data_IF_360312321525
#
_entry.id   IF_360312321525
#
_cell.length_a   1.000
_cell.length_b   1.000
_cell.length_c   1.000
_cell.angle_alpha   90.00
_cell.angle_beta   90.00
_cell.angle_gamma   90.00
#
_symmetry.space_group_name_H-M   'P 1'
#
loop_
_entity.id
_entity.type
_entity.pdbx_description
1 polymer ?
#
# COMPACT_ATOMS: atom_id res chain seq x y z
N UNK A 1 -41.89 5.36 -1.22
CA UNK A 1 -40.82 5.50 0.03
C UNK A 1 -39.44 5.71 -0.31
N UNK A 2 -38.73 6.96 -0.36
CA UNK A 2 -37.48 7.22 -0.78
C UNK A 2 -36.56 6.89 0.43
N UNK A 3 -36.23 5.65 0.18
CA UNK A 3 -34.69 5.33 1.60
C UNK A 3 -33.64 6.48 0.78
N UNK A 4 -33.52 7.38 1.32
CA UNK A 4 -32.09 8.44 0.77
C UNK A 4 -31.13 7.28 1.16
N UNK A 5 -30.73 6.86 -0.20
CA UNK A 5 -29.08 6.37 0.02
C UNK A 5 -28.06 7.40 0.85
N UNK A 6 -27.94 7.04 2.16
CA UNK A 6 -27.17 7.48 3.33
C UNK A 6 -25.80 7.30 2.58
N UNK A 7 -25.90 8.69 2.64
CA UNK A 7 -23.65 8.60 1.44
C UNK A 7 -22.62 8.30 2.64
N UNK A 8 -21.84 7.82 2.15
CA UNK A 8 -20.91 7.22 2.73
C UNK A 8 -19.83 8.51 3.31
N UNK A 9 -19.57 8.11 4.61
CA UNK A 9 -18.28 9.52 5.10
C UNK A 9 -17.24 8.54 5.78
N UNK A 10 -16.25 9.29 5.32
CA UNK A 10 -14.87 8.69 5.68
C UNK A 10 -14.55 10.22 6.87
N UNK A 11 -13.23 9.53 7.90
CA UNK A 11 -12.94 10.17 8.64
C UNK A 11 -11.66 11.37 8.46
N UNK A 12 -11.39 12.57 8.62
CA UNK A 12 -10.75 13.23 7.63
C UNK A 12 -9.25 12.76 7.80
N UNK A 13 -9.16 12.43 9.20
CA UNK A 13 -7.84 11.84 9.62
C UNK A 13 -7.31 10.80 8.70
N UNK A 14 -8.11 9.63 8.21
CA UNK A 14 -7.79 8.37 7.55
C UNK A 14 -7.66 9.43 6.07
N UNK A 15 -8.68 9.62 5.67
CA UNK A 15 -8.62 10.49 4.28
C UNK A 15 -7.37 11.34 3.99
N UNK A 16 -6.69 12.17 5.00
CA UNK A 16 -5.75 12.91 4.80
C UNK A 16 -4.23 12.00 4.81
N UNK A 17 -4.61 11.19 5.56
CA UNK A 17 -3.31 9.81 5.61
C UNK A 17 -3.30 9.16 4.75
N UNK A 18 -4.29 8.79 3.32
CA UNK A 18 -4.29 8.30 2.35
C UNK A 18 -3.82 9.46 1.35
N UNK A 19 -4.33 10.90 1.29
CA UNK A 19 -4.25 11.57 0.33
C UNK A 19 -2.33 11.90 0.78
N UNK A 20 -1.43 11.57 1.52
CA UNK A 20 -0.10 12.00 1.52
C UNK A 20 0.74 10.77 1.40
N UNK A 21 -0.20 9.68 1.38
CA UNK A 21 0.28 8.34 1.00
C UNK A 21 1.34 8.78 -0.02
N UNK A 22 2.77 8.38 0.09
CA UNK A 22 4.31 8.19 -1.16
C UNK A 22 3.57 7.87 -2.35
N UNK A 23 3.03 6.67 -2.49
CA UNK A 23 2.05 5.99 -4.16
C UNK A 23 1.02 6.96 -4.53
N UNK A 24 0.15 7.65 -3.22
CA UNK A 24 -0.46 8.03 -3.74
C UNK A 24 -0.67 9.65 -4.38
N UNK A 25 0.62 9.95 -3.54
CA UNK A 25 1.11 11.35 -4.01
C UNK A 25 1.98 11.08 -5.81
N UNK A 26 2.73 10.37 -5.93
CA UNK A 26 3.28 9.83 -7.28
C UNK A 26 2.32 9.63 -8.10
N UNK A 27 1.50 9.10 -8.10
CA UNK A 27 -0.02 8.98 -9.08
C UNK A 27 -0.85 10.16 -9.24
N UNK A 28 -1.03 10.92 -8.21
CA UNK A 28 -2.42 12.10 -8.64
C UNK A 28 -1.92 13.27 -7.45
N UNK A 29 -0.36 13.53 -7.59
CA UNK A 29 0.57 14.22 -6.89
C UNK A 29 0.06 15.65 -6.26
N UNK A 30 -1.02 16.56 -7.36
CA UNK A 30 -1.30 17.96 -7.62
C UNK A 30 -2.72 17.28 -6.96
N UNK A 31 -3.64 16.55 -7.25
CA UNK A 31 -5.16 16.13 -7.08
C UNK A 31 -5.08 16.07 -5.29
N UNK A 32 -4.23 15.15 -5.24
CA UNK A 32 -3.91 14.44 -4.03
C UNK A 32 -3.49 15.67 -2.71
N UNK A 33 -2.88 16.93 -3.00
CA UNK A 33 -2.61 17.55 -2.31
C UNK A 33 -3.93 18.57 -2.24
N UNK A 34 -4.11 19.19 -3.34
CA UNK A 34 -5.62 20.31 -3.60
C UNK A 34 -6.67 19.53 -2.76
N UNK A 35 -6.85 18.03 -2.72
CA UNK A 35 -8.05 17.73 -1.93
C UNK A 35 -7.57 17.39 -0.20
N UNK A 36 -6.18 17.35 0.30
CA UNK A 36 -6.20 17.08 1.15
C UNK A 36 -6.01 18.80 2.10
N UNK A 37 -5.37 19.88 0.92
CA UNK A 37 -5.59 21.32 1.34
C UNK A 37 -7.10 21.64 1.81
N UNK A 38 -8.07 21.52 0.83
CA UNK A 38 -10.04 21.41 1.14
C UNK A 38 -10.29 20.70 2.06
N UNK A 39 -9.91 20.07 2.74
CA UNK A 39 -10.09 19.11 3.52
C UNK A 39 -9.87 19.71 5.01
N UNK A 40 -8.59 20.04 5.39
CA UNK A 40 -7.65 20.43 6.34
C UNK A 40 -8.46 22.27 6.29
N UNK A 41 -8.48 23.12 5.35
CA UNK A 41 -9.11 24.46 5.26
C UNK A 41 -10.79 24.49 5.35
N UNK A 42 -11.04 23.57 4.95
CA UNK A 42 -12.87 23.35 4.95
C UNK A 42 -13.04 22.77 6.47
N UNK A 43 -12.45 22.33 7.30
CA UNK A 43 -12.21 21.70 8.98
C UNK A 43 -13.44 20.99 8.98
N UNK A 44 -13.06 19.87 7.50
CA UNK A 44 -13.85 19.00 7.52
C UNK A 44 -14.20 17.56 8.33
N UNK A 45 -14.73 17.26 9.43
CA UNK A 45 -14.39 16.09 10.68
C UNK A 45 -15.05 14.99 9.45
N UNK A 46 -15.83 14.99 8.41
CA UNK A 46 -16.16 13.50 7.95
C UNK A 46 -16.24 14.35 6.45
N UNK A 47 -15.62 13.43 6.15
CA UNK A 47 -15.77 13.50 3.90
C UNK A 47 -16.50 12.81 3.50
N UNK A 48 -17.21 13.15 2.68
CA UNK A 48 -18.48 12.44 1.98
C UNK A 48 -17.74 11.71 0.84
N UNK A 49 -18.07 10.83 0.33
CA UNK A 49 -17.72 9.83 -0.47
C UNK A 49 -17.72 10.75 -2.16
N UNK A 50 -18.81 10.86 -2.15
CA UNK A 50 -19.16 11.88 -3.02
C UNK A 50 -17.92 13.81 -3.77
N UNK A 51 -17.14 13.31 -2.71
CA UNK A 51 -16.17 14.96 -2.74
C UNK A 51 -14.75 13.84 -3.72
N UNK A 52 -14.52 12.55 -3.72
CA UNK A 52 -13.65 11.63 -3.80
C UNK A 52 -13.91 11.27 -5.50
N UNK A 53 -15.36 11.83 -6.36
CA UNK A 53 -15.94 11.06 -7.53
C UNK A 53 -14.89 11.50 -8.74
N UNK A 54 -14.47 12.94 -8.69
CA UNK A 54 -13.70 13.66 -9.55
C UNK A 54 -12.34 13.48 -10.54
N UNK A 55 -11.68 12.07 -9.53
CA UNK A 55 -10.76 11.29 -9.75
C UNK A 55 -11.01 9.76 -9.46
N UNK A 56 -10.32 9.20 -10.73
CA UNK A 56 -10.53 7.98 -10.79
C UNK A 56 -9.91 6.72 -9.79
N UNK A 57 -8.91 7.60 -9.58
CA UNK A 57 -8.18 6.34 -8.36
C UNK A 57 -8.86 6.39 -7.00
N UNK A 58 -9.70 8.13 -6.62
CA UNK A 58 -9.76 8.29 -5.42
C UNK A 58 -11.32 8.03 -5.60
N UNK A 59 -11.99 7.61 -6.54
CA UNK A 59 -13.56 7.35 -6.19
C UNK A 59 -13.53 5.59 -6.41
N UNK A 60 -12.11 5.19 -7.08
CA UNK A 60 -12.07 3.75 -6.33
C UNK A 60 -11.73 3.65 -4.92
N UNK A 61 -10.57 4.48 -4.20
CA UNK A 61 -10.00 4.15 -2.71
C UNK A 61 -11.19 4.60 -1.72
N UNK A 62 -12.10 5.09 -2.37
CA UNK A 62 -13.17 6.15 -1.14
C UNK A 62 -14.72 5.36 -1.90
N UNK A 63 -14.60 4.27 -2.07
CA UNK A 63 -15.91 3.03 -2.50
C UNK A 63 -15.64 2.41 -1.36
N UNK A 64 -17.02 1.77 -0.86
CA UNK A 64 -17.15 0.82 0.12
C UNK A 64 -17.90 -0.42 -0.66
N UNK A 65 -16.84 -1.58 0.03
CA UNK A 65 -17.34 -2.46 -0.19
C UNK A 65 -18.32 -3.62 0.43
N UNK A 66 -19.10 -4.31 -0.35
CA UNK A 66 -20.15 -4.85 0.08
C UNK A 66 -19.50 -6.09 1.15
N UNK A 67 -18.43 -7.00 0.52
CA UNK A 67 -18.13 -8.27 0.96
C UNK A 67 -17.06 -8.72 0.69
N UNK A 68 -15.83 -9.48 1.14
CA UNK A 68 -15.00 -9.91 1.11
C UNK A 68 -14.40 -9.85 -0.32
N UNK A 69 -14.92 -11.12 -1.56
CA UNK A 69 -14.31 -10.98 -2.58
C UNK A 69 -14.01 -9.57 -3.22
N UNK A 70 -15.60 -8.49 -3.43
CA UNK A 70 -15.52 -7.59 -3.86
C UNK A 70 -14.69 -6.07 -3.07
N UNK A 71 -14.09 -6.48 -1.69
CA UNK A 71 -12.81 -5.75 -1.37
C UNK A 71 -11.77 -6.50 -2.12
N UNK A 72 -11.51 -7.58 -2.59
CA UNK A 72 -10.31 -7.97 -2.94
C UNK A 72 -10.17 -7.83 -3.98
N UNK A 73 -11.58 -7.95 -5.50
CA UNK A 73 -10.94 -7.29 -6.44
C UNK A 73 -10.00 -5.94 -6.26
N UNK A 74 -11.32 -5.04 -5.71
CA UNK A 74 -11.11 -3.71 -5.27
C UNK A 74 -9.60 -3.45 -5.09
N UNK A 75 -8.94 -3.98 -3.77
CA UNK A 75 -7.58 -3.83 -3.69
C UNK A 75 -6.85 -4.51 -5.13
N UNK A 76 -7.02 -5.15 -5.78
CA UNK A 76 -6.36 -5.88 -7.02
C UNK A 76 -6.32 -4.35 -7.97
N UNK A 77 -7.78 -4.13 -8.25
CA UNK A 77 -7.21 -2.57 -9.41
C UNK A 77 -7.08 -1.67 -8.83
N UNK A 78 -6.78 -1.25 -7.10
CA UNK A 78 -5.99 -0.10 -6.66
C UNK A 78 -4.65 -0.34 -6.83
N UNK A 79 -4.19 -1.44 -6.65
CA UNK A 79 -2.58 -1.94 -6.93
C UNK A 79 -2.00 -1.96 -8.21
N UNK A 80 -2.63 -2.18 -9.49
CA UNK A 80 -2.58 -2.30 -10.48
C UNK A 80 -2.76 -0.68 -11.24
N UNK A 81 -3.36 0.47 -10.89
CA UNK A 81 -3.39 1.53 -10.97
C UNK A 81 -2.35 2.13 -10.40
N UNK A 82 -1.82 1.95 -9.15
CA UNK A 82 -0.80 1.73 -8.38
C UNK A 82 0.53 1.73 -9.46
N UNK A 83 1.00 0.36 -9.67
CA UNK A 83 1.81 0.27 -10.75
C UNK A 83 2.16 0.64 -11.95
N UNK A 84 0.71 1.20 -12.51
CA UNK A 84 0.74 1.67 -13.84
C UNK A 84 1.29 3.13 -13.87
N UNK A 85 1.37 3.73 -12.21
CA UNK A 85 1.67 5.53 -11.99
C UNK A 85 3.04 5.50 -11.64
N UNK A 86 3.96 4.44 -11.04
CA UNK A 86 4.91 4.38 -10.52
C UNK A 86 6.25 5.12 -11.92
N UNK A 87 6.53 5.80 -11.80
CA UNK A 87 7.66 6.90 -12.44
C UNK A 87 8.88 6.15 -12.82
N UNK A 88 9.65 6.52 -13.73
CA UNK A 88 10.89 6.18 -14.02
C UNK A 88 12.17 6.41 -12.94
N UNK A 89 12.41 5.64 -12.34
CA UNK A 89 13.15 6.14 -11.38
C UNK A 89 14.30 5.22 -10.38
N UNK A 90 15.29 5.25 -9.80
CA UNK A 90 15.82 3.96 -9.48
C UNK A 90 15.39 2.92 -8.67
N UNK A 91 14.45 3.77 -8.08
CA UNK A 91 13.27 2.92 -7.07
C UNK A 91 12.45 2.28 -7.69
N UNK A 92 12.48 2.46 -9.00
CA UNK A 92 11.02 1.42 -10.07
C UNK A 92 10.87 0.24 -9.37
N UNK A 93 11.62 -0.19 -10.41
CA UNK A 93 12.07 -1.83 -9.94
C UNK A 93 11.57 -2.39 -8.41
N UNK A 94 12.46 -1.52 -7.42
CA UNK A 94 11.75 -1.80 -5.85
C UNK A 94 10.29 -2.00 -5.59
N UNK A 95 9.52 -0.73 -5.79
CA UNK A 95 7.97 -0.33 -6.02
C UNK A 95 7.33 -1.53 -6.71
N UNK A 96 7.69 -1.75 -7.77
CA UNK A 96 6.87 -2.53 -8.78
C UNK A 96 6.86 -3.76 -7.97
N UNK A 97 8.34 -4.26 -7.38
CA UNK A 97 8.44 -5.27 -7.08
C UNK A 97 7.29 -5.86 -5.88
N UNK A 98 7.23 -4.66 -4.57
CA UNK A 98 6.35 -4.38 -3.37
C UNK A 98 5.00 -4.71 -4.18
N UNK A 99 4.68 -3.83 -4.99
CA UNK A 99 2.94 -4.06 -5.44
C UNK A 99 2.67 -5.17 -6.25
N UNK A 100 3.62 -6.00 -6.99
CA UNK A 100 3.50 -7.26 -7.76
C UNK A 100 3.20 -8.30 -6.16
N UNK A 101 4.42 -8.02 -5.63
CA UNK A 101 4.45 -9.46 -4.19
C UNK A 101 2.97 -9.32 -3.70
N UNK A 102 2.53 -7.75 -3.30
CA UNK A 102 1.02 -7.47 -2.35
C UNK A 102 -0.27 -8.43 -3.38
N UNK A 103 -0.05 -8.04 -4.42
CA UNK A 103 -1.50 -8.32 -5.36
C UNK A 103 -1.28 -9.58 -5.18
N UNK A 104 -0.10 -10.59 -5.54
CA UNK A 104 -0.02 -11.95 -5.33
C UNK A 104 -0.33 -12.50 -4.63
N UNK A 105 0.16 -11.93 -2.92
CA UNK A 105 -0.42 -12.38 -1.48
C UNK A 105 -2.04 -12.12 -1.49
N UNK A 106 -2.89 -11.04 -1.59
CA UNK A 106 -4.22 -11.32 -1.91
C UNK A 106 -4.58 -12.20 -2.96
N UNK A 107 -4.40 -12.87 -4.04
CA UNK A 107 -4.63 -13.79 -4.79
C UNK A 107 -4.31 -14.76 -4.21
N UNK A 108 -3.03 -15.22 -3.38
CA UNK A 108 -2.77 -16.67 -2.98
C UNK A 108 -3.94 -16.85 -1.54
N UNK A 109 -4.37 -15.85 -0.98
CA UNK A 109 -5.29 -16.10 0.47
C UNK A 109 -6.45 -16.08 0.01
N UNK A 110 -7.21 -15.07 -1.22
CA UNK A 110 -8.23 -15.70 -2.06
C UNK A 110 -8.40 -17.11 -2.20
N UNK A 111 -7.56 -17.63 -3.39
CA UNK A 111 -7.68 -18.93 -4.12
C UNK A 111 -7.16 -19.72 -2.94
N UNK A 112 -6.57 -19.83 -1.52
CA UNK A 112 -6.90 -20.30 -0.17
C UNK A 112 -8.36 -20.36 0.18
N UNK A 113 -9.41 -19.15 0.69
CA UNK A 113 -10.26 -19.58 1.33
C UNK A 113 -11.03 -19.75 0.42
N UNK A 114 -11.48 -19.72 -1.13
CA UNK A 114 -12.06 -20.28 -1.74
C UNK A 114 -12.16 -21.77 -1.70
N UNK A 115 -10.32 -22.14 -1.95
CA UNK A 115 -10.27 -23.59 -1.66
C UNK A 115 -11.09 -24.27 -0.24
N UNK A 116 -11.39 -23.78 0.26
CA UNK A 116 -11.64 -24.32 1.78
C UNK A 116 -13.17 -23.97 1.99
N UNK A 117 -13.85 -23.04 1.36
CA UNK A 117 -15.17 -23.12 1.00
C UNK A 117 -15.88 -22.55 2.01
N UNK A 118 -14.93 -21.22 2.63
CA UNK A 118 -15.22 -20.90 3.90
C UNK A 118 -16.29 -19.17 3.24
N UNK A 119 -16.96 -18.73 3.78
CA UNK A 119 -17.59 -17.22 3.76
C UNK A 119 -16.94 -16.37 5.40
N UNK A 120 -15.87 -14.99 4.37
CA UNK A 120 -15.47 -14.29 5.40
C UNK A 120 -16.59 -13.46 5.76
N UNK A 121 -16.60 -12.46 6.79
CA UNK A 121 -17.27 -11.25 7.04
C UNK A 121 -15.75 -10.39 6.75
N UNK A 122 -15.76 -9.03 6.42
CA UNK A 122 -15.04 -8.01 5.57
C UNK A 122 -13.96 -7.97 6.95
N UNK A 123 -14.24 -7.12 8.56
CA UNK A 123 -12.80 -7.64 9.81
C UNK A 123 -12.20 -9.04 9.26
N UNK A 124 -12.82 -9.73 9.56
CA UNK A 124 -11.77 -11.29 9.54
C UNK A 124 -11.45 -11.29 8.16
N UNK A 125 -11.74 -11.31 7.28
CA UNK A 125 -10.72 -11.34 5.95
C UNK A 125 -9.59 -9.98 5.98
N UNK A 126 -9.77 -8.69 6.52
CA UNK A 126 -8.56 -7.50 6.78
C UNK A 126 -7.95 -8.06 7.47
N UNK A 127 -8.29 -8.73 8.61
CA UNK A 127 -7.86 -9.18 9.76
C UNK A 127 -6.79 -9.89 9.11
N UNK A 128 -6.96 -11.22 8.06
CA UNK A 128 -6.24 -12.35 8.15
C UNK A 128 -5.37 -11.72 7.02
N UNK A 129 -6.01 -10.66 6.23
CA UNK A 129 -4.49 -10.31 5.05
C UNK A 129 -3.81 -9.11 5.82
N UNK A 130 -3.95 -8.53 7.17
CA UNK A 130 -2.99 -8.09 7.43
C UNK A 130 -1.72 -8.85 8.05
N UNK A 131 -2.25 -9.71 8.69
CA UNK A 131 -1.46 -11.14 9.53
C UNK A 131 -0.88 -11.51 8.38
N UNK A 132 -1.57 -11.90 7.20
CA UNK A 132 -0.44 -12.47 6.33
C UNK A 132 0.83 -11.79 5.24
N UNK A 133 -0.17 -10.31 5.34
CA UNK A 133 1.13 -9.32 4.75
C UNK A 133 2.13 -8.82 5.48
N UNK A 134 1.97 -9.01 7.15
CA UNK A 134 3.23 -8.52 8.06
C UNK A 134 4.04 -9.91 8.29
N UNK A 135 4.02 -10.78 7.29
CA UNK A 135 4.96 -11.96 7.29
C UNK A 135 5.87 -11.92 5.83
N UNK A 136 5.79 -10.94 4.76
CA UNK A 136 6.25 -10.68 4.07
C UNK A 136 7.59 -10.00 4.10
N UNK A 137 8.36 -10.66 3.41
CA UNK A 137 10.02 -10.19 3.50
C UNK A 137 10.37 -10.14 2.09
N UNK A 138 10.51 -8.62 1.49
CA UNK A 138 11.23 -8.69 -0.31
C UNK A 138 12.78 -8.78 0.19
N UNK A 139 13.09 -9.58 -0.29
CA UNK A 139 14.73 -9.99 -0.32
C UNK A 139 15.13 -8.53 -1.38
N UNK A 140 16.33 -7.88 -0.70
CA UNK A 140 16.91 -6.90 -1.67
C UNK A 140 17.57 -7.76 -2.56
N UNK A 141 17.40 -7.70 -4.25
CA UNK A 141 18.48 -7.91 -4.74
C UNK A 141 19.63 -7.26 -5.17
N UNK A 142 20.53 -7.68 -4.79
CA UNK A 142 21.82 -7.25 -5.05
C UNK A 142 22.33 -6.55 -3.89
N UNK A 143 24.00 -7.50 -3.81
CA UNK A 143 25.01 -7.14 -2.87
C UNK A 143 25.38 -5.61 -3.34
N UNK A 144 25.61 -4.31 -2.75
CA UNK A 144 26.47 -3.70 -3.40
C UNK A 144 27.82 -3.86 -3.51
N UNK A 145 28.23 -4.20 -5.10
CA UNK A 145 29.64 -4.45 -5.18
C UNK A 145 30.65 -3.06 -4.89
N UNK A 146 30.12 -2.06 -4.97
CA UNK A 146 30.86 -0.88 -4.46
C UNK A 146 30.07 0.09 -3.42
N UNK A 147 30.82 0.79 -2.87
CA UNK A 147 30.54 1.49 -1.79
C UNK A 147 31.29 1.20 -0.51
N UNK A 148 30.56 2.19 0.33
CA UNK A 148 30.51 1.71 1.57
C UNK A 148 29.46 0.72 2.75
N UNK A 149 29.54 -0.44 2.76
CA UNK A 149 28.96 -1.15 3.42
C UNK A 149 29.42 -1.57 4.99
N UNK A 150 27.63 -2.09 5.58
CA UNK A 150 27.65 -1.62 7.17
C UNK A 150 27.53 -3.32 7.32
N UNK A 151 28.26 -4.37 8.15
CA UNK A 151 27.58 -5.33 8.29
C UNK A 151 28.12 -5.99 9.70
N UNK A 152 27.40 -6.73 9.74
CA UNK A 152 27.90 -7.80 11.32
C UNK A 152 28.88 -8.60 10.89
N UNK A 153 29.77 -9.19 12.09
CA UNK A 153 31.00 -9.83 12.26
C UNK A 153 30.35 -10.93 11.72
N UNK A 154 29.32 -11.75 11.52
CA UNK A 154 28.99 -12.83 10.98
C UNK A 154 28.95 -12.68 9.59
N UNK A 155 28.69 -11.49 8.86
CA UNK A 155 28.28 -11.43 7.35
C UNK A 155 29.60 -11.37 6.96
N UNK A 156 30.58 -10.62 6.98
CA UNK A 156 32.09 -10.43 7.43
C UNK A 156 32.58 -11.82 6.31
N UNK A 157 32.38 -12.68 6.59
CA UNK A 157 33.04 -14.54 6.47
C UNK A 157 33.32 -14.48 4.89
N UNK A 158 34.50 -14.66 4.56
CA UNK A 158 34.75 -14.92 3.10
C UNK A 158 34.75 -13.96 2.04
N UNK A 159 34.58 -12.36 2.70
CA UNK A 159 34.53 -11.35 2.18
C UNK A 159 36.20 -10.32 1.95
N UNK A 160 36.85 -10.29 1.11
CA UNK A 160 37.56 -9.32 1.21
C UNK A 160 37.80 -7.89 0.78
N UNK A 161 38.12 -6.73 1.84
CA UNK A 161 37.77 -5.03 1.61
C UNK A 161 39.17 -4.46 1.68
N UNK A 162 39.44 -3.46 0.99
CA UNK A 162 40.78 -2.78 1.24
C UNK A 162 40.64 -2.01 2.42
N UNK A 163 39.60 -1.59 2.78
CA UNK A 163 39.56 -0.98 4.06
C UNK A 163 38.39 -1.48 5.10
N UNK A 164 38.75 -1.86 6.43
CA UNK A 164 37.42 -2.11 7.25
C UNK A 164 37.54 -1.04 8.77
N UNK A 165 36.18 -1.05 8.95
CA UNK A 165 36.24 0.34 10.08
C UNK A 165 35.66 -0.85 11.19
N UNK A 166 35.84 -1.60 12.26
CA UNK A 166 35.34 -1.70 12.97
C UNK A 166 34.96 -1.63 14.16
N UNK A 167 33.53 -1.33 14.54
CA UNK A 167 32.77 -0.43 15.54
C UNK A 167 32.81 -1.55 17.08
N UNK A 168 33.21 -0.67 18.21
CA UNK A 168 32.13 -1.91 19.11
C UNK A 168 33.21 -2.80 19.71
N UNK A 169 33.93 -2.83 18.97
CA UNK A 169 35.31 -3.69 19.94
C UNK A 169 35.21 -4.44 21.45
N UNK A 170 34.15 -4.34 22.21
CA UNK A 170 34.63 -4.41 24.10
C UNK A 170 35.10 -6.12 24.07
#
# INVERSE_FOLDING_TARGET
SRKSQEENNFYHIDACGLLSHPYIIEAIGEIAHKKRNEIIDGRMIRVKESFFKDNELLDKIFSLSSNYIELSKYLLEVFDYLAKSVIESDEKSLKLSYLSLIAEQISSLDNCIKSCNIELTIPIYTSLLRRHLQTLRIPFSGEPLQGLQVMGILETRNLDFKNVIILSMN
#
